data_IF_531721909408
#
_entry.id   IF_531721909408
#
_cell.length_a   1.000
_cell.length_b   1.000
_cell.length_c   1.000
_cell.angle_alpha   90.00
_cell.angle_beta   90.00
_cell.angle_gamma   90.00
#
_symmetry.space_group_name_H-M   'P 1'
#
loop_
_entity.id
_entity.type
_entity.pdbx_description
1 polymer ?
#
# COMPACT_ATOMS: atom_id res chain seq x y z
N UNK A 1 19.53 8.74 12.33
CA UNK A 1 18.86 8.08 10.86
C UNK A 1 17.22 7.82 11.52
N UNK A 2 16.78 8.70 10.86
CA UNK A 2 14.60 8.16 11.04
C UNK A 2 14.30 7.99 9.85
N UNK A 3 13.69 6.85 9.68
CA UNK A 3 12.37 6.37 8.59
C UNK A 3 11.33 6.45 8.68
N UNK A 4 10.33 7.52 7.93
CA UNK A 4 9.26 7.45 8.07
C UNK A 4 8.34 6.56 6.41
N UNK A 5 7.47 5.74 7.24
CA UNK A 5 6.55 5.45 6.02
C UNK A 5 5.37 5.29 6.34
N UNK A 6 4.36 5.38 5.25
CA UNK A 6 3.20 5.61 5.09
C UNK A 6 2.09 6.43 6.05
N UNK A 7 1.11 5.99 6.21
CA UNK A 7 -0.49 6.88 6.43
C UNK A 7 0.27 8.08 8.37
N UNK A 8 1.02 7.82 8.70
CA UNK A 8 1.38 8.74 9.27
C UNK A 8 1.97 9.54 9.38
N UNK A 9 2.05 10.15 8.04
CA UNK A 9 3.25 10.76 7.76
C UNK A 9 3.05 12.02 8.32
N UNK A 10 2.27 12.60 8.32
CA UNK A 10 1.88 13.84 9.72
C UNK A 10 2.58 14.01 10.67
N UNK A 11 2.25 12.87 11.40
CA UNK A 11 3.04 12.59 12.35
C UNK A 11 4.10 12.47 12.67
N UNK A 12 4.57 11.68 11.74
CA UNK A 12 5.85 11.31 11.53
C UNK A 12 6.84 12.96 11.34
N UNK A 13 6.28 13.11 10.66
CA UNK A 13 7.07 14.39 10.42
C UNK A 13 7.12 15.40 11.64
N UNK A 14 6.56 15.11 12.30
CA UNK A 14 5.92 16.25 13.80
C UNK A 14 6.54 15.23 14.90
N UNK A 15 6.85 14.43 14.40
CA UNK A 15 7.82 13.70 15.40
C UNK A 15 9.53 13.57 14.87
N UNK A 16 9.50 14.21 14.07
CA UNK A 16 10.88 14.67 13.94
C UNK A 16 11.13 15.79 14.57
N UNK A 17 10.60 16.46 14.76
CA UNK A 17 11.00 17.66 15.22
C UNK A 17 11.40 17.69 16.84
N UNK A 18 11.34 16.07 17.36
CA UNK A 18 11.69 16.22 18.46
C UNK A 18 12.98 15.14 18.68
N UNK A 19 13.35 15.37 17.29
CA UNK A 19 14.77 15.09 17.52
C UNK A 19 15.69 15.98 17.90
N UNK A 20 16.45 16.34 18.69
CA UNK A 20 17.23 17.31 18.97
C UNK A 20 18.52 17.18 18.07
N UNK A 21 19.16 16.16 18.09
CA UNK A 21 20.17 15.58 17.76
C UNK A 21 19.96 14.63 16.23
N UNK A 22 19.08 15.29 15.54
CA UNK A 22 19.02 14.22 14.12
C UNK A 22 19.53 15.38 13.17
N UNK A 23 20.52 14.90 12.54
CA UNK A 23 21.43 15.19 11.50
C UNK A 23 20.47 14.83 9.93
N UNK A 24 20.35 13.52 9.74
CA UNK A 24 20.11 13.13 8.58
C UNK A 24 18.44 12.61 9.01
N UNK A 25 17.55 13.06 7.62
CA UNK A 25 16.19 12.26 7.60
C UNK A 25 15.97 11.84 6.43
N UNK A 26 15.57 10.83 6.24
CA UNK A 26 15.17 9.66 5.06
C UNK A 26 13.92 9.37 5.10
N UNK A 27 13.07 9.93 4.15
CA UNK A 27 11.96 9.69 3.69
C UNK A 27 11.32 9.17 2.82
N UNK A 28 10.97 7.77 2.94
CA UNK A 28 10.81 6.87 2.17
C UNK A 28 9.64 6.35 1.60
N UNK A 29 8.96 5.97 0.69
CA UNK A 29 7.27 5.43 -0.28
C UNK A 29 6.26 6.30 0.10
N UNK A 30 6.42 7.13 0.21
CA UNK A 30 5.14 7.95 0.97
C UNK A 30 4.81 9.47 -0.11
N UNK A 31 3.40 8.77 -1.04
CA UNK A 31 3.09 9.76 -1.83
C UNK A 31 2.22 10.55 -1.38
N UNK A 32 2.15 11.76 -1.80
CA UNK A 32 2.03 13.16 -0.96
C UNK A 32 0.48 13.28 -1.90
N UNK A 33 -0.44 12.77 -0.78
CA UNK A 33 -1.72 13.65 -1.85
C UNK A 33 -1.83 15.26 -2.04
N UNK A 34 -2.61 15.62 -2.97
CA UNK A 34 -2.88 17.20 -3.39
C UNK A 34 -3.49 18.17 -2.11
N UNK A 35 -4.74 17.68 -0.98
CA UNK A 35 -4.51 18.20 0.23
C UNK A 35 -4.00 18.65 0.99
N UNK A 36 -2.50 17.87 1.01
CA UNK A 36 -1.58 17.27 2.19
C UNK A 36 -0.36 18.32 1.57
N UNK A 37 -0.27 18.69 0.02
CA UNK A 37 0.93 19.11 -0.51
C UNK A 37 1.65 19.98 0.49
N UNK A 38 0.46 21.23 1.08
CA UNK A 38 1.00 22.85 1.24
C UNK A 38 1.51 22.73 2.56
N UNK A 39 0.73 21.41 3.59
CA UNK A 39 1.35 21.32 4.70
C UNK A 39 2.52 20.21 4.79
N UNK A 40 2.79 19.40 3.89
CA UNK A 40 3.94 18.06 3.89
C UNK A 40 5.12 19.60 3.62
N UNK A 41 5.08 20.50 2.06
CA UNK A 41 6.24 21.38 1.98
C UNK A 41 6.50 22.18 3.58
N UNK A 42 5.65 22.57 4.16
CA UNK A 42 5.99 23.28 5.34
C UNK A 42 6.80 22.94 6.38
N UNK A 43 6.23 21.65 6.54
CA UNK A 43 7.25 20.50 7.43
C UNK A 43 8.46 20.47 6.88
N UNK A 44 8.50 20.33 5.34
CA UNK A 44 10.01 19.74 5.20
C UNK A 44 10.99 21.45 5.01
N UNK A 45 10.42 22.17 5.01
CA UNK A 45 11.04 23.56 4.79
C UNK A 45 11.44 24.15 6.28
N UNK A 46 10.77 23.86 7.40
CA UNK A 46 11.07 23.84 8.88
C UNK A 46 11.63 23.03 9.35
N UNK A 47 11.62 21.64 8.91
CA UNK A 47 13.10 20.78 9.06
C UNK A 47 14.58 21.48 8.35
N UNK A 48 14.01 21.41 7.56
CA UNK A 48 15.16 22.17 6.47
C UNK A 48 15.99 22.99 7.03
N UNK A 49 15.42 24.18 7.94
CA UNK A 49 15.88 25.33 7.77
C UNK A 49 16.17 25.12 9.75
N UNK A 50 16.43 24.32 10.10
CA UNK A 50 17.20 23.39 11.40
C UNK A 50 18.73 22.81 10.77
N UNK A 51 19.07 22.85 9.88
CA UNK A 51 20.34 22.43 9.18
C UNK A 51 19.96 20.86 8.91
N UNK A 52 18.87 20.02 9.31
CA UNK A 52 18.63 18.46 8.85
C UNK A 52 18.60 18.49 7.35
N UNK A 53 19.87 17.27 6.83
CA UNK A 53 19.54 16.89 5.82
C UNK A 53 18.61 16.14 5.35
N UNK A 54 17.93 16.07 4.91
CA UNK A 54 16.53 15.32 4.05
C UNK A 54 16.74 15.04 2.83
N UNK A 55 16.39 13.25 2.40
CA UNK A 55 16.61 12.51 1.24
C UNK A 55 15.24 11.92 0.93
N UNK A 56 14.63 12.49 0.12
CA UNK A 56 13.26 11.96 -0.38
C UNK A 56 13.05 11.08 -1.55
N UNK A 57 12.70 9.80 -1.30
CA UNK A 57 12.95 8.58 -1.96
C UNK A 57 11.27 8.13 -2.83
N UNK A 58 10.64 8.30 -3.69
CA UNK A 58 9.54 7.77 -3.75
C UNK A 58 9.52 7.57 -5.21
N UNK A 59 8.21 7.17 -5.98
CA UNK A 59 7.80 6.52 -6.92
C UNK A 59 6.06 6.30 -7.21
N UNK A 60 5.79 7.62 -6.36
CA UNK A 60 4.58 8.15 -6.51
C UNK A 60 4.75 8.81 -7.54
N UNK A 61 3.22 9.10 -7.79
CA UNK A 61 2.81 10.28 -9.10
C UNK A 61 3.07 11.10 -8.62
N UNK A 62 3.53 12.13 -8.67
CA UNK A 62 3.65 13.70 -8.08
C UNK A 62 3.83 14.55 -9.65
N UNK A 63 3.33 16.42 -8.61
CA UNK A 63 2.96 17.18 -10.38
C UNK A 63 4.78 17.49 -10.18
N UNK A 64 4.65 18.33 -11.36
CA UNK A 64 6.35 19.17 -11.69
C UNK A 64 6.55 20.46 -10.52
N UNK A 65 5.53 20.98 -10.32
CA UNK A 65 5.57 22.04 -9.15
C UNK A 65 5.72 21.47 -7.88
N UNK A 66 5.50 20.23 -7.52
CA UNK A 66 5.89 19.61 -6.29
C UNK A 66 7.15 19.35 -6.39
N UNK A 67 7.56 18.39 -7.39
CA UNK A 67 8.32 18.00 -7.64
C UNK A 67 10.07 19.09 -7.05
N UNK A 68 9.72 20.51 -8.14
CA UNK A 68 10.63 21.84 -7.82
C UNK A 68 10.64 22.54 -6.42
N UNK A 69 9.76 22.45 -5.99
CA UNK A 69 9.49 22.74 -4.74
C UNK A 69 10.45 22.48 -3.64
N UNK A 70 9.91 20.77 -4.04
CA UNK A 70 10.79 19.95 -2.76
C UNK A 70 12.23 19.70 -2.73
N UNK A 71 12.94 20.27 -4.10
CA UNK A 71 14.16 20.06 -4.54
C UNK A 71 15.29 21.04 -4.47
N UNK A 72 14.30 22.57 -3.75
CA UNK A 72 15.05 23.76 -3.31
C UNK A 72 14.97 23.08 -1.70
N UNK A 73 14.67 22.21 -0.66
CA UNK A 73 14.47 21.92 0.46
C UNK A 73 15.39 20.58 0.75
N UNK A 74 15.34 19.78 -0.29
CA UNK A 74 16.09 18.47 0.38
C UNK A 74 16.34 18.09 -1.26
N UNK A 75 16.99 16.38 -1.20
CA UNK A 75 18.14 15.85 -2.16
C UNK A 75 16.37 14.72 -2.34
N UNK A 76 16.03 14.91 -3.88
CA UNK A 76 15.15 14.08 -4.13
C UNK A 76 15.36 13.12 -5.13
N UNK A 77 15.09 11.68 -4.69
CA UNK A 77 15.27 10.72 -5.45
C UNK A 77 13.93 10.27 -5.72
N UNK A 78 13.50 10.71 -7.25
CA UNK A 78 12.08 10.21 -7.67
C UNK A 78 12.27 9.48 -9.26
N UNK A 79 11.42 8.15 -9.14
CA UNK A 79 11.03 7.75 -10.65
C UNK A 79 9.95 7.17 -10.79
N UNK A 80 9.10 6.98 -11.47
CA UNK A 80 7.41 6.97 -11.41
C UNK A 80 7.91 5.43 -12.04
N UNK A 81 8.98 4.73 -12.88
CA UNK A 81 9.37 4.16 -13.51
C UNK A 81 9.93 2.63 -12.57
N UNK A 82 10.06 2.88 -11.67
CA UNK A 82 10.75 1.67 -10.56
C UNK A 82 10.58 1.94 -9.23
N UNK A 83 10.17 0.77 -8.32
CA UNK A 83 9.61 1.21 -7.21
C UNK A 83 10.62 1.83 -6.42
N UNK A 84 9.92 1.86 -4.96
CA UNK A 84 10.80 3.07 -4.12
C UNK A 84 12.52 2.10 -3.89
N UNK A 85 11.93 0.39 -3.42
CA UNK A 85 13.16 -0.11 -2.86
C UNK A 85 14.56 -0.27 -4.23
N UNK A 86 13.72 -0.14 -5.04
CA UNK A 86 15.22 -0.47 -6.26
C UNK A 86 15.24 0.80 -6.63
N UNK A 87 14.75 2.08 -6.25
CA UNK A 87 15.55 3.31 -6.10
C UNK A 87 16.60 3.30 -5.37
N UNK A 88 16.35 3.04 -3.88
CA UNK A 88 17.36 2.53 -3.08
C UNK A 88 18.31 2.05 -3.59
N UNK A 89 18.06 0.79 -3.78
CA UNK A 89 19.19 -0.11 -4.26
C UNK A 89 20.02 0.61 -5.10
N UNK A 90 19.74 0.86 -6.23
CA UNK A 90 20.87 1.24 -7.21
C UNK A 90 21.35 2.54 -7.05
N UNK A 91 20.47 3.34 -5.78
CA UNK A 91 21.61 4.27 -5.40
C UNK A 91 22.53 4.03 -4.66
N UNK A 92 22.68 3.53 -3.92
CA UNK A 92 23.37 2.94 -2.59
C UNK A 92 23.84 1.49 -2.93
N UNK A 93 23.91 0.53 -4.08
CA UNK A 93 24.60 -0.22 -4.18
C UNK A 93 25.79 -1.12 -3.62
N UNK A 94 27.05 0.28 -3.70
CA UNK A 94 28.16 -0.26 -3.74
C UNK A 94 28.34 0.19 -1.79
N UNK A 95 27.22 0.67 -1.18
CA UNK A 95 27.37 0.58 0.47
C UNK A 95 26.34 -0.77 0.72
N UNK A 96 25.35 -1.69 0.03
CA UNK A 96 24.47 -2.44 0.45
C UNK A 96 24.98 -3.48 0.39
N UNK A 97 24.99 -4.71 1.08
CA UNK A 97 25.23 -6.47 0.47
C UNK A 97 24.27 -7.09 -0.32
N UNK A 98 24.85 -7.87 -0.43
CA UNK A 98 23.48 -8.90 -1.66
C UNK A 98 22.40 -8.62 -1.23
N UNK A 99 21.71 -9.38 -0.07
CA UNK A 99 20.42 -9.41 0.64
C UNK A 99 19.38 -8.07 0.22
N UNK A 100 20.11 -6.70 0.57
CA UNK A 100 19.29 -5.85 -0.13
C UNK A 100 19.26 -5.87 -1.44
N UNK A 101 19.96 -6.62 -2.30
CA UNK A 101 19.39 -6.73 -3.85
C UNK A 101 18.30 -7.81 -4.00
N UNK A 102 17.92 -9.05 -2.70
CA UNK A 102 17.36 -9.65 -3.01
C UNK A 102 15.91 -8.71 -2.49
N UNK A 103 15.67 -8.40 -1.72
CA UNK A 103 14.62 -7.22 -0.69
C UNK A 103 14.33 -6.12 -2.18
N UNK A 104 15.05 -5.79 -2.59
CA UNK A 104 14.65 -4.72 -3.96
C UNK A 104 13.66 -5.29 -4.71
N UNK A 105 14.31 -6.64 -5.32
CA UNK A 105 13.64 -7.48 -6.37
C UNK A 105 12.17 -7.74 -5.73
N UNK A 106 12.14 -8.26 -4.21
CA UNK A 106 10.64 -8.99 -3.63
C UNK A 106 10.13 -7.65 -3.82
N UNK A 107 10.57 -6.59 -3.49
CA UNK A 107 9.59 -5.20 -3.19
C UNK A 107 9.11 -4.77 -4.32
N UNK A 108 10.18 -4.79 -5.88
CA UNK A 108 9.40 -4.87 -7.18
C UNK A 108 8.37 -5.68 -7.13
N UNK A 109 8.57 -7.24 -6.88
CA UNK A 109 7.07 -7.62 -7.41
C UNK A 109 6.01 -7.74 -6.31
N UNK A 110 5.96 -7.04 -5.22
CA UNK A 110 5.14 -6.56 -4.09
C UNK A 110 4.25 -5.65 -4.80
N UNK A 111 4.83 -4.27 -5.51
CA UNK A 111 4.44 -3.26 -6.36
C UNK A 111 4.07 -3.52 -7.48
N UNK A 112 4.04 -4.78 -8.18
CA UNK A 112 3.81 -5.47 -9.46
C UNK A 112 4.04 -4.16 -10.39
N UNK A 113 5.88 -4.09 -10.15
CA UNK A 113 6.82 -3.17 -11.01
C UNK A 113 7.93 -4.60 -11.47
N UNK A 114 7.50 -5.57 -11.02
CA UNK A 114 8.84 -6.70 -11.32
C UNK A 114 9.68 -6.75 -12.45
N UNK A 115 8.62 -5.85 -13.96
CA UNK A 115 8.81 -5.46 -15.50
C UNK A 115 9.56 -4.62 -15.75
N UNK A 116 9.67 -3.76 -14.63
CA UNK A 116 10.38 -2.47 -15.02
C UNK A 116 11.76 -3.14 -15.15
N UNK A 117 12.03 -1.74 -15.58
CA UNK A 117 14.15 -2.49 -16.59
C UNK A 117 14.68 -2.76 -15.37
N UNK A 118 15.02 -1.75 -14.69
CA UNK A 118 15.87 -2.44 -13.39
C UNK A 118 15.81 -3.24 -12.44
N UNK A 119 14.54 -2.95 -11.74
CA UNK A 119 13.51 -4.33 -11.55
C UNK A 119 13.77 -5.61 -11.75
N UNK A 120 13.59 -5.99 -13.28
CA UNK A 120 13.43 -7.21 -14.45
C UNK A 120 15.20 -7.80 -14.43
N UNK A 121 15.76 -6.74 -14.36
CA UNK A 121 17.25 -7.33 -14.61
C UNK A 121 17.46 -7.78 -12.56
N UNK A 122 16.69 -7.35 -11.70
CA UNK A 122 16.99 -7.45 -10.54
C UNK A 122 16.44 -8.85 -10.47
N UNK A 123 14.98 -9.25 -10.62
CA UNK A 123 14.17 -10.21 -9.76
C UNK A 123 14.79 -11.51 -11.32
N UNK A 124 15.14 -11.01 -12.64
CA UNK A 124 16.01 -12.54 -13.17
C UNK A 124 17.45 -12.77 -12.98
N UNK A 125 17.80 -12.15 -12.12
CA UNK A 125 19.05 -12.62 -11.17
C UNK A 125 18.92 -13.78 -10.47
N UNK A 126 18.22 -13.92 -9.86
CA UNK A 126 17.66 -15.36 -9.31
C UNK A 126 16.77 -16.27 -9.77
N UNK A 127 16.76 -17.58 -9.38
CA UNK A 127 15.51 -18.39 -9.53
C UNK A 127 14.15 -17.84 -9.47
N UNK A 128 13.44 -18.13 -10.12
CA UNK A 128 12.16 -17.66 -10.35
C UNK A 128 11.71 -18.53 -9.18
N UNK A 129 11.35 -20.01 -8.63
CA UNK A 129 10.68 -20.08 -7.71
C UNK A 129 11.55 -19.73 -6.58
N UNK A 130 12.52 -19.60 -6.50
CA UNK A 130 13.24 -18.82 -5.10
C UNK A 130 12.95 -17.65 -5.21
N UNK A 131 12.91 -16.48 -5.45
CA UNK A 131 12.06 -15.21 -5.16
C UNK A 131 11.01 -14.85 -4.71
N UNK A 132 10.22 -15.77 -5.35
CA UNK A 132 8.57 -15.81 -5.46
C UNK A 132 8.23 -16.39 -3.85
N UNK A 133 9.33 -17.53 -3.84
CA UNK A 133 9.12 -18.14 -2.23
C UNK A 133 9.13 -17.12 -1.07
N UNK A 134 10.37 -16.47 -1.88
CA UNK A 134 11.36 -15.29 -0.74
C UNK A 134 10.02 -14.42 -0.85
N UNK A 135 9.56 -13.70 -1.69
CA UNK A 135 8.21 -12.90 -1.49
C UNK A 135 6.91 -12.88 -0.70
N UNK A 136 6.47 -13.98 -1.36
CA UNK A 136 5.28 -14.65 0.02
C UNK A 136 5.15 -14.66 1.37
N UNK A 137 6.31 -15.33 1.38
CA UNK A 137 6.67 -15.54 2.52
C UNK A 137 7.07 -14.23 3.65
N UNK A 138 7.76 -13.15 3.07
CA UNK A 138 7.70 -11.92 3.79
C UNK A 138 7.01 -11.11 3.77
N UNK A 139 6.28 -10.85 2.53
CA UNK A 139 4.66 -9.97 2.80
C UNK A 139 3.87 -10.68 3.46
N UNK A 140 3.74 -11.56 3.00
CA UNK A 140 2.29 -12.61 4.32
C UNK A 140 2.79 -12.28 5.76
N UNK A 141 3.90 -12.57 6.12
CA UNK A 141 4.18 -12.12 7.44
C UNK A 141 4.12 -11.12 7.72
N UNK A 142 4.59 -9.98 6.50
CA UNK A 142 4.24 -8.32 7.00
C UNK A 142 2.43 -8.44 7.33
N UNK A 143 1.66 -8.90 6.31
CA UNK A 143 0.04 -8.72 6.70
C UNK A 143 0.22 -9.13 7.83
N UNK A 144 0.07 -10.35 7.53
CA UNK A 144 -0.26 -11.04 9.05
C UNK A 144 0.51 -10.27 10.38
N UNK A 145 1.26 -9.91 10.44
CA UNK A 145 2.01 -9.22 11.68
C UNK A 145 1.57 -7.25 11.79
N UNK A 146 0.32 -6.83 11.01
CA UNK A 146 0.15 -5.55 11.04
C UNK A 146 0.38 -4.67 12.15
N UNK A 147 0.28 -5.67 13.46
CA UNK A 147 -0.29 -4.96 14.99
C UNK A 147 0.70 -5.06 15.75
N UNK A 148 1.84 -6.21 15.27
CA UNK A 148 2.76 -6.64 15.96
C UNK A 148 3.84 -6.29 15.90
N UNK A 149 4.20 -4.42 16.21
CA UNK A 149 5.83 -3.95 16.03
C UNK A 149 6.50 -4.37 16.63
N UNK A 150 6.29 -5.50 17.51
CA UNK A 150 8.45 -5.79 17.93
C UNK A 150 8.61 -6.95 17.11
N UNK A 151 7.96 -7.48 16.37
CA UNK A 151 8.14 -8.34 15.53
C UNK A 151 8.04 -7.53 14.27
N UNK A 152 7.72 -6.71 13.80
CA UNK A 152 8.15 -6.27 12.44
C UNK A 152 9.50 -4.97 12.58
N UNK A 153 9.87 -4.91 14.00
CA UNK A 153 10.87 -3.97 14.15
C UNK A 153 12.54 -4.82 14.06
N UNK A 154 11.87 -6.24 14.43
CA UNK A 154 12.62 -7.42 14.65
C UNK A 154 13.35 -7.89 13.67
N UNK A 155 12.51 -7.71 12.54
CA UNK A 155 12.20 -8.54 11.12
C UNK A 155 13.26 -7.35 10.25
N UNK A 156 12.96 -6.01 10.69
CA UNK A 156 13.57 -5.09 9.98
C UNK A 156 15.02 -5.06 10.11
N UNK A 157 15.53 -5.42 11.42
CA UNK A 157 16.89 -5.66 11.96
C UNK A 157 17.41 -6.50 11.49
N UNK A 158 16.54 -8.25 11.52
CA UNK A 158 17.36 -9.05 11.01
C UNK A 158 17.40 -9.36 9.20
N UNK A 159 16.61 -8.61 8.28
CA UNK A 159 17.10 -8.75 7.15
C UNK A 159 17.69 -7.87 6.56
N UNK A 160 18.75 -7.17 7.95
CA UNK A 160 20.07 -6.52 7.23
C UNK A 160 20.94 -7.75 6.76
N UNK A 161 20.73 -8.78 7.40
CA UNK A 161 22.04 -9.84 7.48
C UNK A 161 21.29 -11.67 6.77
N UNK A 162 20.09 -11.45 6.73
CA UNK A 162 19.29 -12.90 6.74
C UNK A 162 18.19 -13.24 5.61
N UNK A 163 18.00 -13.47 5.08
CA UNK A 163 17.36 -14.33 4.15
C UNK A 163 15.69 -14.34 5.06
N UNK A 164 14.57 -13.86 4.23
CA UNK A 164 13.29 -13.78 4.45
C UNK A 164 13.13 -15.49 5.20
N UNK A 165 13.11 -16.37 4.71
CA UNK A 165 12.97 -17.77 5.24
C UNK A 165 13.83 -18.38 6.31
N UNK A 166 15.12 -17.73 6.76
CA UNK A 166 15.43 -17.61 7.76
C UNK A 166 15.69 -17.51 9.20
N UNK A 167 14.45 -16.27 9.09
CA UNK A 167 13.79 -15.90 9.84
C UNK A 167 12.61 -16.29 10.98
N UNK A 168 13.34 -16.50 12.21
CA UNK A 168 12.51 -17.31 12.93
C UNK A 168 11.03 -16.74 13.15
N UNK A 169 9.82 -17.64 12.97
CA UNK A 169 8.39 -17.01 13.16
C UNK A 169 8.21 -17.01 11.85
N UNK A 170 8.59 -16.16 10.66
CA UNK A 170 8.32 -15.67 8.96
C UNK A 170 7.34 -16.57 9.17
N UNK A 171 7.82 -18.00 9.10
CA UNK A 171 7.30 -18.77 8.30
C UNK A 171 5.08 -19.39 8.48
N UNK A 172 5.59 -19.19 10.25
CA UNK A 172 4.30 -19.72 10.91
C UNK A 172 3.15 -18.26 10.53
N UNK A 173 3.56 -16.97 10.53
CA UNK A 173 2.84 -16.04 10.36
C UNK A 173 2.40 -15.67 8.88
N UNK A 174 3.40 -16.20 7.83
CA UNK A 174 3.09 -16.17 6.44
C UNK A 174 2.08 -17.30 6.27
N UNK A 175 2.36 -18.62 6.94
CA UNK A 175 1.23 -19.24 6.99
C UNK A 175 -0.58 -19.08 7.12
N UNK A 176 -0.44 -18.32 8.37
CA UNK A 176 -1.41 -17.93 9.05
C UNK A 176 -1.85 -17.25 7.78
N UNK A 177 -1.27 -16.27 7.20
CA UNK A 177 -2.14 -15.32 6.14
C UNK A 177 -3.13 -15.94 4.98
N UNK A 178 -2.12 -16.59 4.49
CA UNK A 178 -2.42 -18.14 3.48
C UNK A 178 -3.54 -18.25 3.98
N UNK A 179 -3.96 -19.39 5.15
CA UNK A 179 -4.97 -19.84 5.79
C UNK A 179 -5.83 -18.55 5.61
N UNK A 180 -5.88 -17.26 5.80
CA UNK A 180 -6.91 -16.36 5.68
C UNK A 180 -7.27 -16.50 4.48
N UNK A 181 -6.25 -16.23 3.57
CA UNK A 181 -6.54 -16.00 1.92
C UNK A 181 -7.39 -17.06 1.63
N UNK A 182 -6.95 -18.20 1.99
CA UNK A 182 -7.44 -19.35 1.12
C UNK A 182 -9.70 -19.72 1.63
N UNK A 183 -9.30 -19.17 3.24
CA UNK A 183 -11.13 -19.30 3.68
C UNK A 183 -11.86 -18.36 2.97
N UNK A 184 -11.29 -16.97 2.95
CA UNK A 184 -11.59 -15.84 1.97
C UNK A 184 -12.08 -16.49 0.86
N UNK A 185 -11.30 -17.23 0.18
CA UNK A 185 -11.43 -17.50 -1.44
C UNK A 185 -12.61 -18.45 -1.39
N UNK A 186 -12.52 -19.42 -0.57
CA UNK A 186 -14.13 -19.90 0.18
C UNK A 186 -15.04 -19.29 0.69
N UNK A 187 -14.89 -18.22 1.37
CA UNK A 187 -16.45 -17.69 1.44
C UNK A 187 -16.89 -16.99 -0.15
N UNK A 188 -15.66 -15.79 -0.74
CA UNK A 188 -16.17 -15.75 -2.10
C UNK A 188 -16.91 -16.35 -2.90
N UNK A 189 -16.55 -18.16 -2.88
CA UNK A 189 -17.10 -18.72 -3.80
C UNK A 189 -18.72 -19.37 -3.32
N UNK A 190 -19.01 -19.36 -2.49
CA UNK A 190 -20.23 -19.48 -1.23
C UNK A 190 -20.85 -18.10 -1.46
N UNK A 191 -20.30 -17.12 -1.05
CA UNK A 191 -21.29 -15.91 -0.31
C UNK A 191 -21.78 -14.44 -1.00
N UNK A 192 -20.77 -14.84 -2.18
CA UNK A 192 -20.52 -13.59 -2.91
C UNK A 192 -21.83 -13.51 -3.91
N UNK A 193 -22.50 -12.13 -3.93
CA UNK A 193 -23.63 -12.43 -5.03
C UNK A 193 -22.82 -11.22 -6.77
N UNK A 194 -23.02 -11.89 -7.28
CA UNK A 194 -22.53 -10.96 -8.66
C UNK A 194 -24.40 -10.75 -9.34
N UNK A 195 -23.84 -9.66 -10.15
CA UNK A 195 -24.67 -9.03 -10.66
C UNK A 195 -24.01 -8.57 -12.18
N UNK A 196 -24.31 -9.64 -13.32
CA UNK A 196 -23.31 -9.21 -14.71
C UNK A 196 -21.72 -8.78 -14.50
N UNK A 197 -21.30 -8.18 -14.80
CA UNK A 197 -19.84 -7.47 -14.20
C UNK A 197 -19.16 -6.96 -12.76
N UNK A 198 -20.63 -7.16 -12.03
CA UNK A 198 -20.39 -6.13 -10.51
C UNK A 198 -20.59 -7.37 -9.79
N UNK A 199 -20.24 -7.32 -8.58
CA UNK A 199 -20.43 -8.39 -7.69
C UNK A 199 -20.13 -7.66 -6.34
N UNK A 200 -20.34 -8.60 -5.05
CA UNK A 200 -20.23 -7.92 -4.19
C UNK A 200 -20.61 -8.63 -2.75
N UNK A 201 -19.79 -8.66 -2.02
CA UNK A 201 -19.71 -9.52 -0.76
C UNK A 201 -19.46 -8.72 0.76
N UNK A 202 -20.66 -9.22 2.01
CA UNK A 202 -19.93 -9.14 3.85
C UNK A 202 -18.96 -9.67 4.10
N UNK A 203 -18.32 -9.45 4.56
CA UNK A 203 -17.05 -10.14 5.20
C UNK A 203 -17.09 -10.14 6.95
N UNK A 204 -16.95 -11.27 7.62
CA UNK A 204 -16.75 -11.27 9.07
C UNK A 204 -15.57 -12.01 9.08
N UNK A 205 -14.35 -11.18 8.22
CA UNK A 205 -13.15 -12.11 8.34
C UNK A 205 -11.96 -10.78 8.48
N UNK A 206 -10.79 -11.73 9.03
CA UNK A 206 -9.79 -11.08 9.82
C UNK A 206 -9.19 -10.17 8.34
N UNK A 207 -8.85 -10.61 6.64
CA UNK A 207 -8.76 -10.17 5.54
C UNK A 207 -9.44 -8.84 5.65
N UNK A 208 -8.61 -7.94 5.08
CA UNK A 208 -8.98 -6.41 4.80
C UNK A 208 -9.54 -6.37 3.68
N UNK A 209 -10.71 -5.44 3.54
CA UNK A 209 -11.92 -5.31 2.47
C UNK A 209 -11.43 -5.16 1.01
N UNK A 210 -10.19 -4.25 1.07
CA UNK A 210 -9.29 -3.60 -0.21
C UNK A 210 -8.66 -4.96 -0.69
N UNK A 211 -8.38 -6.33 0.07
CA UNK A 211 -7.94 -7.18 -0.28
C UNK A 211 -9.16 -8.50 -0.91
N UNK A 212 -10.30 -8.71 -0.20
CA UNK A 212 -11.24 -8.91 -0.39
C UNK A 212 -12.15 -8.84 -1.71
N UNK A 213 -11.83 -7.25 -2.11
CA UNK A 213 -12.24 -7.06 -3.29
C UNK A 213 -11.69 -7.43 -4.22
N UNK A 214 -10.39 -7.21 -4.33
CA UNK A 214 -9.20 -7.58 -5.52
C UNK A 214 -9.68 -9.17 -5.87
N UNK A 215 -9.68 -9.86 -4.31
CA UNK A 215 -9.92 -11.48 -4.80
C UNK A 215 -11.11 -11.74 -5.03
N UNK A 216 -12.07 -11.17 -5.32
CA UNK A 216 -13.95 -11.26 -5.55
C UNK A 216 -13.81 -10.64 -7.24
N UNK A 217 -12.86 -9.76 -7.07
CA UNK A 217 -13.05 -9.12 -8.90
C UNK A 217 -11.62 -10.13 -9.52
N UNK A 218 -11.07 -10.71 -9.58
CA UNK A 218 -10.13 -11.26 -9.91
C UNK A 218 -10.60 -12.66 -10.06
N UNK A 219 -11.11 -13.23 -9.10
CA UNK A 219 -11.46 -14.72 -8.80
C UNK A 219 -12.72 -15.19 -9.93
N UNK A 220 -13.56 -13.80 -10.37
CA UNK A 220 -14.91 -13.97 -10.74
C UNK A 220 -15.09 -12.94 -12.13
N UNK A 221 -13.82 -12.66 -12.42
CA UNK A 221 -13.68 -11.97 -13.86
C UNK A 221 -14.82 -10.74 -14.24
N UNK A 222 -14.71 -9.88 -12.99
CA UNK A 222 -15.73 -9.00 -12.72
C UNK A 222 -14.91 -7.33 -13.19
N UNK A 223 -15.82 -6.75 -13.73
CA UNK A 223 -15.43 -5.26 -13.79
C UNK A 223 -15.48 -4.42 -12.70
N UNK A 224 -16.29 -4.36 -11.82
CA UNK A 224 -15.87 -4.01 -10.74
C UNK A 224 -16.47 -4.43 -8.81
N UNK A 225 -15.36 -5.11 -8.01
CA UNK A 225 -15.92 -5.73 -6.86
C UNK A 225 -16.19 -4.83 -5.90
N UNK A 226 -16.65 -5.48 -5.08
CA UNK A 226 -17.49 -4.13 -3.75
C UNK A 226 -17.07 -5.54 -2.68
N UNK A 227 -16.25 -5.07 -1.13
CA UNK A 227 -16.20 -5.74 -0.48
C UNK A 227 -16.38 -4.87 0.92
N UNK A 228 -17.52 -5.49 1.77
CA UNK A 228 -18.18 -4.17 2.80
C UNK A 228 -18.15 -5.39 3.82
N UNK A 229 -17.85 -4.94 5.33
CA UNK A 229 -17.62 -5.24 7.30
C UNK A 229 -18.19 -4.40 7.88
N UNK A 230 -18.55 -4.81 8.58
CA UNK A 230 -19.33 -3.94 10.39
C UNK A 230 -17.88 -3.66 10.91
N UNK A 231 -18.15 -1.80 11.18
CA UNK A 231 -17.35 -1.09 11.41
C UNK A 231 -18.32 -0.30 12.73
N UNK A 232 -18.35 -0.17 14.29
CA UNK A 232 -18.63 0.35 15.11
C UNK A 232 -19.83 0.59 14.47
N UNK A 233 -20.83 1.83 14.35
CA UNK A 233 -21.94 1.89 13.79
C UNK A 233 -22.46 1.82 12.60
N UNK A 234 -21.77 0.98 11.58
CA UNK A 234 -21.89 1.33 10.27
C UNK A 234 -21.11 0.38 9.35
N UNK A 235 -21.24 0.33 8.22
CA UNK A 235 -20.46 -0.27 7.11
C UNK A 235 -18.78 -0.12 7.00
N UNK A 236 -17.77 -0.40 6.69
CA UNK A 236 -16.50 0.17 5.95
C UNK A 236 -16.84 -0.58 4.59
N UNK A 237 -16.68 0.01 3.56
CA UNK A 237 -16.34 -0.46 2.06
C UNK A 237 -15.37 -0.13 1.06
N UNK A 238 -15.02 -1.54 0.50
CA UNK A 238 -14.05 -0.81 -0.44
C UNK A 238 -14.59 -1.69 -1.64
N UNK A 239 -13.95 -0.80 -2.64
CA UNK A 239 -14.40 -1.06 -4.30
C UNK A 239 -12.46 -1.31 -5.01
N UNK A 240 -12.73 -2.57 -5.73
CA UNK A 240 -12.08 -2.10 -6.98
C UNK A 240 -12.67 -2.61 -8.24
N UNK A 241 -11.42 -1.70 -9.05
CA UNK A 241 -11.81 -2.01 -10.69
C UNK A 241 -10.93 -2.60 -11.62
N UNK A 242 -11.48 -3.31 -12.59
CA UNK A 242 -10.63 -4.00 -13.74
C UNK A 242 -9.92 -2.83 -14.27
N UNK A 243 -8.02 -3.20 -14.64
CA UNK A 243 -7.11 -2.56 -15.13
C UNK A 243 -7.95 -1.30 -16.40
N UNK A 244 -9.02 -1.76 -17.10
CA UNK A 244 -9.28 -0.78 -18.13
C UNK A 244 -10.71 -0.57 -17.74
N UNK A 245 -10.89 -0.17 -16.71
CA UNK A 245 -12.45 0.33 -16.60
C UNK A 245 -12.32 2.19 -16.32
N UNK A 246 -13.35 1.93 -17.30
CA UNK A 246 -13.33 3.45 -17.80
C UNK A 246 -13.92 4.46 -16.71
N UNK A 247 -14.79 4.52 -15.71
CA UNK A 247 -15.04 5.69 -14.86
C UNK A 247 -14.33 5.74 -13.91
N UNK A 248 -14.51 7.08 -13.10
CA UNK A 248 -13.48 6.91 -11.85
C UNK A 248 -14.74 6.51 -10.68
N UNK A 249 -14.12 5.08 -9.91
CA UNK A 249 -15.18 4.67 -8.98
C UNK A 249 -14.70 6.00 -7.61
N UNK A 250 -13.66 6.02 -7.60
CA UNK A 250 -13.49 6.79 -6.13
C UNK A 250 -14.37 8.06 -6.07
N UNK A 251 -14.69 8.91 -7.28
CA UNK A 251 -15.98 10.10 -7.28
C UNK A 251 -17.00 9.15 -7.29
N UNK A 252 -17.57 8.14 -7.71
CA UNK A 252 -18.77 7.36 -7.59
C UNK A 252 -19.36 7.41 -6.21
N UNK A 253 -18.44 6.42 -5.50
CA UNK A 253 -18.57 5.91 -4.27
C UNK A 253 -18.44 7.36 -3.15
N UNK A 254 -18.05 8.32 -3.91
CA UNK A 254 -17.74 9.56 -2.75
C UNK A 254 -19.06 10.14 -2.47
N UNK A 255 -19.57 10.17 -3.94
CA UNK A 255 -20.91 11.19 -4.25
C UNK A 255 -22.22 10.09 -3.55
N UNK A 256 -21.82 8.65 -3.80
CA UNK A 256 -23.00 8.01 -3.08
C UNK A 256 -23.00 8.22 -1.31
N UNK A 257 -21.68 7.68 -1.08
CA UNK A 257 -21.65 8.11 0.47
C UNK A 257 -22.02 8.99 0.84
N UNK A 258 -21.50 10.74 0.34
CA UNK A 258 -22.24 11.70 1.02
C UNK A 258 -23.83 11.55 1.13
N UNK A 259 -24.62 11.25 -0.12
CA UNK A 259 -25.76 11.10 -0.22
C UNK A 259 -26.60 10.67 0.89
N UNK A 260 -25.79 9.42 1.41
CA UNK A 260 -26.42 8.82 2.26
C UNK A 260 -26.17 9.46 3.98
N UNK A 261 -25.33 10.20 4.11
CA UNK A 261 -24.74 10.35 5.04
C UNK A 261 -23.20 10.07 5.78
N UNK A 262 -22.57 9.36 4.53
CA UNK A 262 -21.65 9.03 5.47
C UNK A 262 -20.31 9.62 4.31
N UNK A 263 -19.11 8.83 4.45
CA UNK A 263 -17.79 9.83 3.68
C UNK A 263 -17.17 8.66 3.02
N UNK A 264 -16.50 9.00 1.58
CA UNK A 264 -16.08 7.85 0.88
C UNK A 264 -14.84 8.48 -0.57
N UNK A 265 -14.63 7.96 -1.09
CA UNK A 265 -13.81 8.39 -2.35
C UNK A 265 -12.19 7.59 -2.09
N UNK A 266 -11.57 8.31 -3.25
CA UNK A 266 -10.32 7.16 -3.41
C UNK A 266 -9.90 7.26 -4.95
N UNK A 267 -9.11 6.75 -5.10
CA UNK A 267 -8.50 6.34 -6.78
C UNK A 267 -9.55 5.86 -7.80
N UNK A 268 -9.30 6.22 -9.28
CA UNK A 268 -10.01 6.01 -10.07
C UNK A 268 -10.63 4.42 -10.06
N UNK A 269 -9.76 3.43 -9.36
CA UNK A 269 -9.84 2.06 -9.46
C UNK A 269 -9.67 1.12 -8.27
N UNK A 270 -9.58 1.99 -7.12
CA UNK A 270 -9.62 1.47 -5.53
C UNK A 270 -9.80 2.34 -4.85
N UNK A 271 -10.66 2.79 -4.14
CA UNK A 271 -11.83 3.75 -3.31
C UNK A 271 -12.44 2.27 -2.00
N UNK A 272 -12.83 3.59 -1.47
CA UNK A 272 -13.63 2.80 -0.17
C UNK A 272 -15.12 3.94 0.39
N UNK A 273 -15.44 3.46 1.07
CA UNK A 273 -16.54 4.58 1.98
C UNK A 273 -16.12 4.00 3.09
N UNK A 274 -17.35 4.92 4.49
CA UNK A 274 -18.01 4.59 5.52
C UNK A 274 -19.40 5.13 5.57
N UNK A 275 -20.28 4.38 5.74
CA UNK A 275 -21.55 4.38 5.74
C UNK A 275 -22.47 3.95 6.85
N UNK A 276 -23.73 4.94 7.17
CA UNK A 276 -24.23 3.95 7.95
C UNK A 276 -24.98 2.67 7.75
N UNK A 277 -25.25 1.50 9.07
CA UNK A 277 -25.75 0.55 8.39
C UNK A 277 -26.77 0.14 7.67
N UNK A 278 -27.87 0.91 7.94
CA UNK A 278 -29.06 0.97 7.03
C UNK A 278 -29.17 1.22 5.59
N UNK A 279 -28.25 2.12 5.01
CA UNK A 279 -27.84 2.44 3.85
C UNK A 279 -27.22 1.59 3.19
N UNK A 280 -26.60 0.11 3.47
CA UNK A 280 -25.93 -0.35 2.45
C UNK A 280 -26.43 -1.07 1.44
N UNK A 281 -27.95 -1.05 1.24
CA UNK A 281 -29.07 -1.73 0.10
C UNK A 281 -29.17 -0.62 -0.83
N UNK A 282 -29.34 0.60 -0.56
CA UNK A 282 -29.53 1.90 -1.27
C UNK A 282 -27.59 2.22 -2.00
N UNK A 283 -26.98 1.87 -1.01
CA UNK A 283 -25.57 2.26 -1.87
C UNK A 283 -24.77 0.89 -3.18
N UNK A 284 -25.33 -0.39 -2.32
CA UNK A 284 -25.47 -1.51 -3.54
C UNK A 284 -26.38 -1.24 -4.89
N UNK A 285 -27.47 -1.08 -4.54
CA UNK A 285 -28.59 -0.63 -5.88
C UNK A 285 -27.56 0.50 -6.49
N UNK A 286 -27.25 1.92 -5.92
CA UNK A 286 -27.14 2.36 -6.84
C UNK A 286 -25.85 2.16 -7.77
N UNK A 287 -24.71 1.17 -6.79
CA UNK A 287 -23.77 1.24 -7.48
C UNK A 287 -24.15 0.17 -8.66
N UNK A 288 -24.86 -0.58 -8.60
CA UNK A 288 -25.56 -1.15 -9.80
C UNK A 288 -25.97 -0.78 -10.97
N UNK A 289 -26.47 0.28 -10.82
CA UNK A 289 -26.80 1.52 -11.88
C UNK A 289 -26.11 2.59 -12.43
N UNK A 290 -24.99 2.27 -12.16
CA UNK A 290 -23.49 3.37 -12.30
C UNK A 290 -22.81 2.24 -12.74
N UNK A 291 -22.22 1.36 -12.60
CA UNK A 291 -21.15 0.43 -13.15
C UNK A 291 -21.73 -0.30 -14.30
#
# INVERSE_FOLDING_TARGET
MYIAHGRXXXXXXXXXXXXEDLEELYICDLGIGKALQDKFLSIIKDISNKGIKITYIDHHDQSDELKRELEYNLILLHDINECTSVLIYSKFKDRLNDNFKLLAGIAAIVDEMDRRPIANTIVKSYDRQFIFYETVILSYAIYSSQKDMPFLLRLTGELKSKLPHEINGIIERANEYAYNVSNTLKLINNNAIINGKFGYIYIDDPLDTGVTANMLLMSKGLRVALAYKNRDNGYVLSLRGEENYDKHLGRIIGSIASDVGGTGGGHKLACGASIPKDKISIVIDRLKEMI
#
